data_IF_187750695623
#
_entry.id   IF_187750695623
#
_cell.length_a   1.000
_cell.length_b   1.000
_cell.length_c   1.000
_cell.angle_alpha   90.00
_cell.angle_beta   90.00
_cell.angle_gamma   90.00
#
_symmetry.space_group_name_H-M   'P 1'
#
loop_
_entity.id
_entity.type
_entity.pdbx_description
1 polymer ?
#
# COMPACT_ATOMS: atom_id res chain seq x y z
N UNK A 1 -18.99 -63.15 -16.42
CA UNK A 1 -18.02 -62.21 -17.00
C UNK A 1 -18.44 -60.84 -15.71
N UNK A 2 -18.03 -61.04 -14.73
CA UNK A 2 -18.00 -59.81 -13.48
C UNK A 2 -16.59 -59.54 -13.88
N UNK A 3 -16.31 -58.06 -13.95
CA UNK A 3 -15.40 -56.77 -13.57
C UNK A 3 -15.89 -56.01 -13.19
N UNK A 4 -16.05 -56.06 -11.28
CA UNK A 4 -16.11 -55.03 -10.44
C UNK A 4 -14.95 -54.03 -10.45
N UNK A 5 -15.14 -52.81 -11.39
CA UNK A 5 -13.42 -51.80 -11.11
C UNK A 5 -14.14 -51.06 -9.44
N UNK A 6 -13.18 -51.70 -8.71
CA UNK A 6 -12.94 -51.03 -7.45
C UNK A 6 -12.41 -49.74 -7.92
N UNK A 7 -12.74 -48.72 -7.82
CA UNK A 7 -12.17 -47.62 -7.68
C UNK A 7 -11.43 -47.43 -6.62
N UNK A 8 -10.18 -47.35 -6.69
CA UNK A 8 -9.27 -47.22 -5.13
C UNK A 8 -9.39 -45.20 -4.99
N UNK A 9 -10.13 -45.20 -3.80
CA UNK A 9 -9.97 -43.88 -3.34
C UNK A 9 -8.28 -43.53 -2.67
N UNK A 10 -8.08 -42.54 -3.41
CA UNK A 10 -6.37 -42.61 -2.88
C UNK A 10 -6.73 -41.74 -1.63
N UNK A 11 -6.08 -42.31 -0.72
CA UNK A 11 -5.79 -41.66 1.10
C UNK A 11 -4.98 -40.94 0.37
N UNK A 12 -5.65 -39.80 0.77
CA UNK A 12 -5.03 -38.14 0.83
C UNK A 12 -4.20 -38.76 1.91
N UNK A 13 -3.00 -38.84 1.94
CA UNK A 13 -1.63 -38.56 3.27
C UNK A 13 -1.40 -37.48 3.73
N UNK A 14 -1.95 -37.58 5.40
CA UNK A 14 -2.03 -36.40 5.90
C UNK A 14 -0.83 -35.21 5.75
N UNK A 15 -0.87 -33.99 5.22
CA UNK A 15 0.44 -33.04 4.94
C UNK A 15 1.07 -33.51 6.18
N UNK A 16 2.74 -33.51 6.08
CA UNK A 16 3.17 -33.31 7.47
C UNK A 16 3.10 -31.94 8.22
N UNK A 17 3.36 -31.76 8.92
CA UNK A 17 2.75 -30.61 9.95
C UNK A 17 4.55 -29.48 9.18
N UNK A 18 4.06 -28.66 9.20
CA UNK A 18 5.43 -27.09 8.39
C UNK A 18 5.94 -27.22 10.25
N UNK A 19 7.25 -27.22 10.08
CA UNK A 19 8.15 -27.01 10.80
C UNK A 19 8.23 -25.39 10.53
N UNK A 20 7.58 -24.63 11.98
CA UNK A 20 8.13 -22.91 12.20
C UNK A 20 9.23 -23.02 13.18
N UNK A 21 10.62 -22.19 12.30
CA UNK A 21 11.56 -21.95 12.97
C UNK A 21 11.61 -20.78 12.97
N UNK A 22 12.12 -19.57 14.09
CA UNK A 22 12.84 -18.48 14.57
C UNK A 22 13.82 -18.44 13.14
N UNK A 23 13.29 -16.66 12.98
CA UNK A 23 14.15 -16.48 11.44
C UNK A 23 14.97 -15.30 11.73
N UNK A 24 14.03 -13.98 11.84
CA UNK A 24 14.51 -12.45 12.00
C UNK A 24 13.50 -11.92 13.34
N UNK A 25 13.87 -10.83 14.04
CA UNK A 25 13.17 -10.32 14.51
C UNK A 25 13.92 -8.57 13.92
N UNK A 26 13.08 -7.65 14.12
CA UNK A 26 13.33 -6.55 13.80
C UNK A 26 12.92 -5.33 14.96
N UNK A 27 13.52 -4.47 15.16
CA UNK A 27 12.75 -3.27 16.57
C UNK A 27 13.41 -4.27 17.71
N UNK A 28 14.43 -5.16 18.09
CA UNK A 28 14.97 -5.63 19.28
C UNK A 28 14.90 -4.06 20.08
N UNK A 29 14.45 -4.31 21.07
CA UNK A 29 14.43 -3.14 22.25
C UNK A 29 15.53 -3.67 22.99
N UNK A 30 15.79 -2.84 24.59
CA UNK A 30 16.48 -2.83 25.06
C UNK A 30 15.80 -3.62 26.26
N UNK A 31 16.10 -4.07 27.61
CA UNK A 31 15.18 -4.74 28.60
C UNK A 31 14.98 -3.16 29.42
N UNK A 32 12.87 -3.59 29.44
CA UNK A 32 12.89 -2.17 30.30
C UNK A 32 12.15 -1.50 29.10
N UNK A 33 12.11 -1.12 28.39
CA UNK A 33 12.04 -0.04 27.54
C UNK A 33 10.65 -0.26 26.58
N UNK A 34 9.42 0.32 27.31
CA UNK A 34 8.23 0.27 26.52
C UNK A 34 8.01 0.64 25.21
N UNK A 35 7.04 0.24 24.31
CA UNK A 35 6.74 0.05 23.58
C UNK A 35 5.57 1.44 22.88
N UNK A 36 6.82 2.35 22.43
CA UNK A 36 6.04 4.20 22.16
C UNK A 36 4.70 3.06 20.67
N UNK A 37 3.55 3.59 21.49
CA UNK A 37 2.44 4.05 20.56
C UNK A 37 2.61 3.67 19.08
N UNK A 38 3.56 4.92 18.65
CA UNK A 38 3.75 5.32 17.49
C UNK A 38 4.51 4.07 16.42
N UNK A 39 5.60 3.25 17.04
CA UNK A 39 6.08 2.27 16.71
C UNK A 39 5.16 1.41 16.36
N UNK A 40 3.88 1.20 17.09
CA UNK A 40 3.32 -0.19 16.80
C UNK A 40 2.35 -0.66 15.35
N UNK A 41 2.97 -1.23 14.63
CA UNK A 41 3.05 -1.76 13.37
C UNK A 41 1.23 -2.04 13.11
N UNK A 42 0.99 -1.66 12.44
CA UNK A 42 -0.29 -1.46 12.17
C UNK A 42 -1.27 -2.54 10.78
N UNK A 43 -0.01 -2.38 9.57
CA UNK A 43 -0.36 -3.04 8.49
C UNK A 43 0.69 -3.26 8.19
N UNK A 44 0.97 -5.12 7.35
CA UNK A 44 1.93 -5.58 6.81
C UNK A 44 1.73 -6.31 5.91
N UNK A 45 2.10 -6.10 4.34
CA UNK A 45 1.83 -6.72 3.01
C UNK A 45 3.21 -7.09 2.63
N UNK A 46 3.20 -8.39 1.55
CA UNK A 46 4.61 -8.88 0.79
C UNK A 46 3.52 -8.44 -0.42
N UNK A 47 4.88 -7.94 -1.05
CA UNK A 47 4.65 -7.61 -2.94
C UNK A 47 4.37 -9.22 -3.48
N UNK A 48 3.34 -9.00 -4.24
CA UNK A 48 3.44 -10.64 -5.28
C UNK A 48 4.37 -11.70 -5.16
N UNK A 49 5.60 -10.84 -5.88
CA UNK A 49 7.17 -12.15 -5.48
C UNK A 49 7.41 -12.52 -4.14
N UNK A 50 6.86 -12.07 -3.00
CA UNK A 50 7.68 -12.02 -1.97
C UNK A 50 9.05 -11.79 -1.51
N UNK A 51 9.63 -10.63 -2.49
CA UNK A 51 10.84 -10.38 -2.53
C UNK A 51 10.79 -9.08 -1.87
N UNK A 52 9.48 -8.17 -1.59
CA UNK A 52 9.72 -6.71 -0.93
C UNK A 52 8.56 -7.00 0.16
N UNK A 53 8.82 -6.48 1.46
CA UNK A 53 8.09 -6.66 2.55
C UNK A 53 7.53 -5.13 3.06
N UNK A 54 6.06 -4.52 3.20
CA UNK A 54 6.18 -2.91 3.45
C UNK A 54 5.17 -3.60 4.82
N UNK A 55 6.00 -2.80 6.05
CA UNK A 55 5.22 -2.78 7.17
C UNK A 55 4.78 -0.87 7.18
N UNK A 56 3.72 -0.84 7.93
CA UNK A 56 2.79 0.84 8.35
C UNK A 56 3.00 0.66 9.62
N UNK A 57 3.09 1.53 10.29
CA UNK A 57 2.84 2.12 11.79
C UNK A 57 1.67 2.98 12.39
N UNK A 58 1.34 2.61 13.29
CA UNK A 58 0.73 3.91 14.15
C UNK A 58 1.25 5.24 14.09
N UNK A 59 2.28 5.58 13.56
CA UNK A 59 3.07 6.83 13.14
C UNK A 59 2.80 7.39 12.25
N UNK A 60 2.55 6.61 11.09
CA UNK A 60 2.50 7.14 10.09
C UNK A 60 3.34 6.69 8.60
N UNK A 61 4.40 5.92 9.47
CA UNK A 61 5.44 5.29 8.68
C UNK A 61 5.74 4.32 7.41
N UNK A 62 5.99 4.08 7.11
CA UNK A 62 5.91 3.09 5.74
C UNK A 62 7.85 2.58 5.82
N UNK A 63 7.69 1.60 6.30
CA UNK A 63 9.03 0.67 6.08
C UNK A 63 9.40 -0.29 5.27
N UNK A 64 9.88 -0.09 4.59
CA UNK A 64 10.52 -1.34 3.09
C UNK A 64 11.67 -2.61 3.72
N UNK A 65 11.12 -3.82 3.48
CA UNK A 65 12.49 -4.45 3.65
C UNK A 65 12.44 -5.32 2.49
N UNK A 66 13.45 -5.74 1.81
CA UNK A 66 14.20 -5.97 0.60
C UNK A 66 14.78 -8.02 0.91
N UNK A 67 14.32 -8.92 0.35
CA UNK A 67 14.75 -10.43 0.18
C UNK A 67 16.43 -10.17 -0.18
N UNK A 68 16.94 -11.08 0.70
CA UNK A 68 18.45 -10.59 0.02
C UNK A 68 18.77 -12.00 -0.49
N UNK A 69 18.53 -13.10 -0.33
CA UNK A 69 18.74 -14.72 -1.05
C UNK A 69 18.53 -14.10 -2.65
N UNK A 70 17.75 -13.63 -3.33
CA UNK A 70 17.47 -13.05 -4.49
C UNK A 70 18.39 -12.85 -5.56
N UNK A 71 19.63 -12.06 -4.91
CA UNK A 71 20.86 -11.40 -5.76
C UNK A 71 22.10 -12.45 -5.58
N UNK A 72 22.39 -13.83 -5.26
CA UNK A 72 23.37 -14.46 -4.62
C UNK A 72 23.22 -15.23 -6.01
N UNK A 73 22.06 -14.97 -6.83
CA UNK A 73 22.10 -16.30 -8.13
C UNK A 73 22.99 -15.71 -9.04
N UNK A 74 23.23 -14.34 -9.07
CA UNK A 74 24.31 -14.01 -10.41
C UNK A 74 25.80 -14.04 -9.46
N UNK A 75 26.13 -14.86 -9.22
CA UNK A 75 27.84 -15.04 -8.75
C UNK A 75 28.70 -15.98 -9.74
N UNK A 76 29.51 -15.68 -10.16
CA UNK A 76 30.64 -16.49 -11.00
C UNK A 76 30.54 -17.23 -11.64
N UNK A 77 30.28 -18.24 -12.46
CA UNK A 77 30.60 -19.47 -13.50
C UNK A 77 31.51 -20.41 -12.74
N UNK A 78 32.21 -20.17 -11.79
CA UNK A 78 33.13 -20.58 -10.24
C UNK A 78 32.53 -21.12 -9.45
N UNK A 79 31.30 -20.95 -8.86
CA UNK A 79 30.43 -21.44 -7.67
C UNK A 79 29.57 -22.60 -8.36
N UNK A 80 29.28 -22.43 -9.62
CA UNK A 80 28.67 -23.90 -9.98
C UNK A 80 28.82 -25.53 -10.15
N UNK A 81 30.43 -25.27 -9.61
CA UNK A 81 30.93 -26.16 -9.61
C UNK A 81 31.27 -27.03 -7.94
N UNK A 82 30.29 -26.28 -6.78
CA UNK A 82 30.80 -26.65 -5.80
C UNK A 82 29.36 -26.62 -4.93
N UNK A 83 28.38 -27.35 -5.24
CA UNK A 83 27.21 -27.38 -4.40
C UNK A 83 26.45 -28.57 -4.55
N UNK A 84 26.83 -29.65 -4.38
CA UNK A 84 25.39 -30.81 -4.34
C UNK A 84 24.77 -30.73 -2.88
N UNK A 85 25.01 -29.74 -2.47
CA UNK A 85 24.21 -29.48 -0.76
C UNK A 85 23.59 -28.23 -1.37
N UNK A 86 22.01 -28.59 -1.84
CA UNK A 86 20.95 -27.63 -1.93
C UNK A 86 21.46 -26.53 -0.73
N UNK A 87 21.57 -25.29 -0.92
CA UNK A 87 21.61 -24.03 0.02
C UNK A 87 20.17 -24.11 0.78
N UNK A 88 20.27 -25.07 1.67
CA UNK A 88 19.01 -24.25 2.57
C UNK A 88 19.02 -23.38 3.53
N UNK A 89 19.56 -22.39 2.89
CA UNK A 89 19.37 -20.81 3.15
C UNK A 89 17.84 -20.44 3.48
N UNK A 90 16.83 -19.98 4.71
CA UNK A 90 16.27 -19.97 4.75
C UNK A 90 15.72 -17.98 4.12
N UNK A 91 14.56 -17.74 3.81
CA UNK A 91 14.96 -16.42 3.63
C UNK A 91 14.76 -15.48 4.13
N UNK A 92 15.62 -14.40 4.25
CA UNK A 92 15.92 -13.10 4.86
C UNK A 92 15.79 -11.68 4.49
N UNK A 93 15.19 -10.67 5.11
CA UNK A 93 14.94 -9.61 4.73
C UNK A 93 15.95 -8.58 5.78
N UNK A 94 16.33 -7.59 4.64
CA UNK A 94 16.83 -6.51 5.02
C UNK A 94 16.09 -5.01 4.57
N UNK A 95 16.45 -4.09 6.15
CA UNK A 95 15.91 -3.70 5.50
C UNK A 95 16.57 -2.19 4.50
N UNK A 96 15.34 -1.63 3.68
CA UNK A 96 15.74 -1.19 2.42
C UNK A 96 15.45 0.16 2.77
N UNK A 97 14.00 0.83 2.92
CA UNK A 97 14.34 1.91 3.29
C UNK A 97 13.00 2.53 3.93
N UNK A 98 13.24 3.77 4.82
CA UNK A 98 11.59 4.10 5.39
C UNK A 98 11.22 5.47 4.74
N UNK A 99 10.14 5.96 4.94
CA UNK A 99 9.47 6.98 4.83
C UNK A 99 8.46 7.26 5.79
N UNK A 100 8.03 8.63 5.91
CA UNK A 100 7.02 9.19 6.33
C UNK A 100 5.64 9.47 4.87
N UNK A 101 4.62 8.40 5.47
CA UNK A 101 3.48 8.67 4.51
C UNK A 101 2.31 9.63 4.77
N UNK A 102 2.03 9.30 6.10
CA UNK A 102 0.66 10.08 6.65
C UNK A 102 1.10 11.07 8.32
N UNK A 103 0.74 12.33 8.06
CA UNK A 103 1.21 13.31 9.12
C UNK A 103 -0.37 13.08 9.66
N UNK A 104 -0.32 13.35 11.02
CA UNK A 104 -2.08 14.33 11.87
C UNK A 104 -2.81 15.21 11.53
N UNK A 105 -3.50 15.00 10.92
CA UNK A 105 -4.57 16.16 10.30
C UNK A 105 -5.45 16.74 11.01
N UNK A 106 -6.61 18.04 10.70
CA UNK A 106 -7.55 17.99 11.42
C UNK A 106 -8.14 18.52 10.25
N UNK A 107 -9.43 18.26 10.24
CA UNK A 107 -10.88 19.03 9.49
C UNK A 107 -11.86 19.66 10.65
N UNK A 108 -11.09 21.30 10.17
CA UNK A 108 -11.81 22.01 10.90
C UNK A 108 -13.41 22.18 10.78
N UNK A 109 -13.68 21.78 9.56
CA UNK A 109 -15.18 22.30 9.57
C UNK A 109 -16.21 20.66 10.09
N UNK A 110 -15.51 19.55 10.39
CA UNK A 110 -16.16 18.51 11.19
C UNK A 110 -15.57 18.43 12.43
N UNK A 111 -14.70 19.40 13.19
CA UNK A 111 -14.01 19.19 14.42
C UNK A 111 -13.38 17.53 14.63
N UNK A 112 -12.79 17.10 13.68
CA UNK A 112 -12.41 15.97 13.74
C UNK A 112 -10.56 15.76 13.03
N UNK A 113 -10.33 14.85 14.30
CA UNK A 113 -8.97 14.37 14.39
C UNK A 113 -8.48 13.43 13.17
N UNK A 114 -7.91 13.46 12.21
CA UNK A 114 -7.61 12.55 11.35
C UNK A 114 -6.27 11.68 11.58
N UNK A 115 -6.00 10.65 12.62
CA UNK A 115 -4.81 10.04 12.75
C UNK A 115 -3.90 9.65 11.38
N UNK A 116 -2.68 9.60 12.23
CA UNK A 116 -1.51 9.35 10.88
C UNK A 116 -1.06 7.56 10.79
N UNK A 117 -2.13 6.98 11.36
CA UNK A 117 -1.85 5.55 11.29
C UNK A 117 -2.15 5.25 9.79
N UNK A 118 -1.31 3.77 9.50
CA UNK A 118 -1.67 3.46 8.45
C UNK A 118 -2.75 1.80 8.73
N UNK A 119 -3.57 2.19 8.06
CA UNK A 119 -4.54 1.06 7.91
C UNK A 119 -4.48 0.15 7.00
N UNK A 120 -3.88 0.17 5.82
CA UNK A 120 -3.44 -0.71 4.72
C UNK A 120 -2.59 -0.35 3.73
N UNK A 121 -1.77 -0.89 3.41
CA UNK A 121 -0.93 -1.05 2.41
C UNK A 121 -0.96 -2.08 1.17
N UNK A 122 -0.86 -1.40 0.32
CA UNK A 122 -0.99 -2.60 -0.90
C UNK A 122 0.19 -2.56 -2.26
N UNK A 123 0.48 -3.41 -2.31
CA UNK A 123 1.81 -2.99 -2.96
C UNK A 123 1.16 -3.05 -4.99
N UNK A 124 1.29 -2.08 -5.35
CA UNK A 124 1.34 -2.18 -7.66
C UNK A 124 2.11 -2.77 -7.85
N UNK A 125 2.13 -2.76 -9.53
CA UNK A 125 3.01 -3.29 -10.27
C UNK A 125 4.20 -2.48 -10.57
N UNK A 126 5.10 -3.17 -10.29
CA UNK A 126 6.33 -2.52 -10.44
C UNK A 126 7.11 -2.09 -11.96
N UNK A 127 7.85 -1.10 -11.86
CA UNK A 127 8.00 -0.77 -13.12
C UNK A 127 8.85 0.72 -13.53
N UNK A 128 9.69 0.05 -14.43
CA UNK A 128 10.97 0.78 -14.50
C UNK A 128 12.00 0.82 -13.45
N UNK A 129 12.22 -0.19 -12.83
CA UNK A 129 13.00 -0.48 -11.53
C UNK A 129 12.62 0.27 -10.57
N UNK A 130 11.64 0.89 -10.18
CA UNK A 130 10.68 1.05 -9.13
C UNK A 130 9.72 0.33 -8.73
N UNK A 131 9.51 0.81 -7.45
CA UNK A 131 8.49 -0.45 -6.53
C UNK A 131 7.08 0.95 -6.34
N UNK A 132 5.95 0.39 -6.46
CA UNK A 132 5.06 1.24 -6.46
C UNK A 132 4.12 0.87 -5.51
N UNK A 133 3.28 1.60 -4.57
CA UNK A 133 2.12 1.00 -2.99
C UNK A 133 1.68 1.95 -3.21
N UNK A 134 -0.06 1.85 -2.72
CA UNK A 134 -0.65 2.38 -2.09
C UNK A 134 -0.38 2.19 0.19
N UNK A 135 -0.86 3.37 0.50
CA UNK A 135 -1.16 3.18 2.02
C UNK A 135 -1.93 4.22 2.02
N UNK A 136 -2.73 3.73 3.12
CA UNK A 136 -4.14 4.44 3.49
C UNK A 136 -3.98 4.82 5.12
N UNK A 137 -4.31 6.02 5.21
CA UNK A 137 -5.15 6.20 7.08
C UNK A 137 -6.57 6.25 6.61
N UNK A 138 -7.08 6.62 7.83
CA UNK A 138 -8.66 6.86 7.89
C UNK A 138 -9.96 7.65 6.75
N UNK A 139 -8.95 8.70 6.20
CA UNK A 139 -9.43 9.64 5.10
C UNK A 139 -8.89 9.48 3.77
N UNK A 140 -7.29 9.41 3.91
CA UNK A 140 -6.76 9.73 2.87
C UNK A 140 -6.15 8.25 2.17
N UNK A 141 -5.84 8.22 0.48
CA UNK A 141 -5.02 7.48 0.11
C UNK A 141 -3.80 8.37 -0.49
N UNK A 142 -2.80 7.77 -0.80
CA UNK A 142 -1.67 8.25 -0.85
C UNK A 142 -0.69 6.92 -2.23
N UNK A 143 -0.36 7.45 -3.26
CA UNK A 143 0.21 6.38 -4.38
C UNK A 143 1.47 6.93 -4.49
N UNK A 144 2.72 5.99 -3.71
CA UNK A 144 4.18 5.86 -3.43
C UNK A 144 4.61 5.56 -4.75
N UNK A 145 5.75 6.23 -4.77
CA UNK A 145 6.54 5.68 -5.95
C UNK A 145 8.53 5.41 -5.50
N UNK A 146 8.75 4.43 -5.23
CA UNK A 146 10.06 4.25 -4.29
C UNK A 146 11.28 3.82 -5.51
N UNK A 147 11.99 4.54 -5.71
CA UNK A 147 13.21 4.30 -6.69
C UNK A 147 14.67 4.60 -6.27
N UNK A 148 15.24 3.78 -6.80
CA UNK A 148 16.95 4.07 -6.78
C UNK A 148 17.71 5.20 -7.35
N UNK A 149 17.90 6.52 -6.73
CA UNK A 149 17.99 7.34 -7.96
C UNK A 149 19.36 7.69 -7.83
N UNK A 150 20.23 7.50 -8.74
CA UNK A 150 21.76 7.61 -8.92
C UNK A 150 22.04 9.40 -8.40
N UNK A 151 22.59 10.22 -7.49
CA UNK A 151 22.54 11.11 -7.22
C UNK A 151 24.08 11.55 -7.99
N UNK A 152 23.43 12.38 -9.26
CA UNK A 152 23.98 13.21 -10.24
C UNK A 152 24.46 15.09 -9.31
N UNK A 153 25.85 14.79 -9.48
CA UNK A 153 26.43 16.42 -9.53
C UNK A 153 26.73 16.76 -10.26
N UNK A 154 26.86 17.66 -10.73
CA UNK A 154 27.53 18.94 -11.92
C UNK A 154 28.36 19.05 -11.62
N UNK A 155 29.46 18.98 -12.21
CA UNK A 155 30.98 18.91 -12.65
C UNK A 155 31.16 20.55 -13.84
N UNK A 156 32.45 20.21 -13.94
CA UNK A 156 32.43 21.64 -14.84
C UNK A 156 31.67 22.61 -15.14
N UNK A 157 31.27 23.49 -14.55
CA UNK A 157 31.07 25.10 -14.32
C UNK A 157 31.67 25.85 -14.70
N UNK A 158 31.14 26.92 -15.45
CA UNK A 158 31.92 28.02 -16.11
C UNK A 158 31.92 29.32 -15.27
N UNK A 159 32.17 28.55 -13.93
CA UNK A 159 31.91 29.34 -12.80
C UNK A 159 33.40 29.44 -12.27
N UNK A 160 34.12 30.66 -12.05
CA UNK A 160 35.32 30.90 -11.16
C UNK A 160 34.91 30.50 -9.89
N UNK A 161 35.73 29.62 -9.42
CA UNK A 161 35.49 29.04 -7.91
C UNK A 161 36.42 30.27 -7.09
N UNK A 162 36.77 31.31 -7.27
CA UNK A 162 37.74 32.32 -6.49
C UNK A 162 36.37 33.01 -5.95
N UNK A 163 35.12 33.87 -6.84
CA UNK A 163 34.21 34.01 -6.75
C UNK A 163 33.15 33.71 -5.78
N UNK A 164 33.25 32.23 -5.54
CA UNK A 164 32.33 31.61 -4.35
C UNK A 164 32.52 32.17 -3.16
N UNK A 165 33.22 32.23 -2.81
CA UNK A 165 34.41 32.32 -1.42
C UNK A 165 33.60 33.59 -0.51
N UNK A 166 32.95 34.42 -1.07
CA UNK A 166 32.94 35.96 -1.01
C UNK A 166 31.37 36.14 0.29
N UNK A 167 30.62 35.43 0.61
CA UNK A 167 29.52 35.93 0.81
C UNK A 167 29.45 34.68 2.17
N UNK A 168 30.03 34.43 3.26
CA UNK A 168 29.64 33.56 4.46
C UNK A 168 28.36 34.68 4.91
N UNK A 169 27.68 34.09 5.62
CA UNK A 169 26.68 33.89 6.67
C UNK A 169 25.80 34.99 6.76
N UNK A 170 24.07 34.93 6.77
CA UNK A 170 23.30 35.41 6.71
C UNK A 170 22.02 34.60 6.67
N UNK A 171 21.50 34.34 7.92
CA UNK A 171 20.19 33.71 8.41
C UNK A 171 19.50 35.31 8.76
N UNK A 172 18.68 35.37 7.97
CA UNK A 172 16.97 35.98 8.20
C UNK A 172 15.91 36.02 7.19
N UNK A 173 14.73 35.05 7.61
CA UNK A 173 13.09 35.64 7.38
C UNK A 173 13.23 36.94 6.89
N UNK A 174 12.88 37.56 5.59
CA UNK A 174 11.52 38.71 5.97
C UNK A 174 11.18 38.62 4.86
N UNK A 175 9.20 38.59 4.80
CA UNK A 175 8.31 38.88 4.35
C UNK A 175 8.67 40.39 4.04
N UNK A 176 8.39 40.67 2.24
CA UNK A 176 8.37 42.06 2.49
C UNK A 176 7.93 42.68 1.13
N UNK A 177 6.43 42.17 0.97
CA UNK A 177 5.84 42.49 -0.17
C UNK A 177 5.92 43.91 -1.15
N UNK A 178 6.05 43.84 -2.11
CA UNK A 178 6.12 45.22 -3.26
C UNK A 178 5.27 44.78 -4.11
N UNK A 179 4.63 45.52 -4.29
CA UNK A 179 3.11 45.78 -5.62
C UNK A 179 3.18 44.89 -6.89
N UNK A 180 2.84 44.63 -7.87
CA UNK A 180 3.30 44.08 -9.02
C UNK A 180 2.44 45.25 -9.39
N UNK A 181 2.62 46.40 -10.32
CA UNK A 181 1.89 47.38 -11.39
C UNK A 181 1.71 46.50 -12.82
N UNK A 182 0.66 46.13 -13.64
CA UNK A 182 0.57 45.67 -14.44
C UNK A 182 0.90 46.89 -15.96
N UNK A 183 1.59 46.08 -16.87
CA UNK A 183 2.98 47.14 -17.62
C UNK A 183 3.78 47.61 -17.76
N UNK A 184 4.95 46.85 -16.97
CA UNK A 184 6.25 46.34 -17.36
C UNK A 184 6.44 47.83 -17.78
N UNK A 185 6.88 49.01 -16.93
CA UNK A 185 7.65 50.25 -16.80
C UNK A 185 7.71 50.70 -15.50
N UNK A 186 9.38 50.38 -15.15
CA UNK A 186 9.95 51.18 -13.93
C UNK A 186 10.55 52.57 -14.43
N UNK A 187 9.76 53.57 -13.88
CA UNK A 187 10.26 54.93 -13.32
C UNK A 187 11.71 54.70 -12.83
N UNK A 188 12.39 55.98 -13.96
CA UNK A 188 13.16 56.64 -14.45
C UNK A 188 14.06 56.91 -12.88
N UNK A 189 15.14 56.37 -12.63
CA UNK A 189 16.10 56.91 -11.78
C UNK A 189 17.58 56.51 -12.34
N UNK A 190 18.10 57.36 -12.68
CA UNK A 190 19.61 57.30 -13.04
C UNK A 190 20.27 56.01 -12.46
N UNK A 191 20.88 55.04 -13.65
CA UNK A 191 22.31 54.68 -13.19
C UNK A 191 22.93 54.59 -14.13
N UNK A 192 24.18 55.46 -13.75
CA UNK A 192 25.40 55.55 -14.28
C UNK A 192 25.72 54.52 -15.11
N UNK A 193 25.72 54.63 -16.34
CA UNK A 193 25.98 53.49 -17.25
C UNK A 193 27.17 52.67 -16.86
N UNK A 194 27.20 51.27 -16.46
CA UNK A 194 28.47 50.32 -16.00
C UNK A 194 29.30 50.75 -17.18
N UNK A 195 30.60 51.02 -17.37
CA UNK A 195 31.61 50.88 -18.28
C UNK A 195 31.36 49.52 -19.48
N UNK A 196 31.35 49.52 -20.53
CA UNK A 196 30.90 48.18 -21.30
C UNK A 196 32.78 47.40 -21.67
N UNK A 197 32.87 47.21 -20.16
CA UNK A 197 34.28 46.19 -20.02
C UNK A 197 33.80 44.66 -19.63
N UNK A 198 32.71 43.92 -20.79
CA UNK A 198 33.03 42.93 -21.05
C UNK A 198 34.19 42.53 -21.43
N UNK A 199 35.60 42.51 -20.49
CA UNK A 199 36.73 41.97 -20.94
C UNK A 199 36.68 40.37 -21.27
N UNK A 200 35.78 40.10 -22.40
CA UNK A 200 36.64 38.48 -22.65
C UNK A 200 38.02 38.23 -22.62
N UNK A 201 37.99 37.08 -21.79
CA UNK A 201 39.52 36.53 -21.46
C UNK A 201 40.11 36.41 -23.08
N UNK A 202 41.76 36.75 -22.90
CA UNK A 202 42.25 36.75 -24.08
C UNK A 202 42.74 35.28 -24.77
N UNK A 203 41.99 34.88 -25.73
CA UNK A 203 41.87 33.38 -25.86
C UNK A 203 39.91 33.24 -26.58
N UNK A 204 39.36 34.06 -27.07
CA UNK A 204 38.15 33.59 -27.38
C UNK A 204 37.29 32.90 -26.92
N UNK A 205 36.12 32.35 -27.48
CA UNK A 205 35.47 31.32 -26.60
C UNK A 205 35.89 29.82 -26.39
N UNK A 206 36.79 29.12 -26.74
CA UNK A 206 37.49 28.10 -26.46
C UNK A 206 37.59 27.56 -24.45
N UNK A 207 37.22 28.14 -23.54
CA UNK A 207 37.38 28.32 -21.98
C UNK A 207 35.62 28.09 -21.90
N UNK A 208 34.60 27.99 -22.84
CA UNK A 208 33.31 27.40 -21.74
C UNK A 208 33.12 25.77 -22.33
N UNK A 209 33.47 25.36 -20.72
CA UNK A 209 33.25 23.75 -20.74
C UNK A 209 31.07 23.43 -20.85
N UNK A 210 30.95 22.32 -21.60
CA UNK A 210 29.22 22.00 -21.02
C UNK A 210 29.62 21.23 -20.07
N UNK A 211 28.59 21.49 -18.52
CA UNK A 211 28.30 20.82 -17.30
C UNK A 211 28.40 19.68 -17.34
N UNK A 212 29.09 18.54 -17.21
CA UNK A 212 29.44 17.26 -17.07
C UNK A 212 28.23 16.71 -15.52
N UNK A 213 27.60 15.35 -16.27
CA UNK A 213 27.34 14.94 -14.90
C UNK A 213 28.05 13.99 -14.40
N UNK A 214 28.31 13.71 -13.23
CA UNK A 214 28.96 12.42 -12.56
C UNK A 214 28.26 11.99 -11.44
N UNK A 215 28.09 10.70 -11.33
CA UNK A 215 27.43 9.94 -10.60
C UNK A 215 28.20 8.94 -9.73
N UNK A 216 27.91 9.50 -8.11
CA UNK A 216 29.12 8.80 -6.93
C UNK A 216 28.08 8.16 -6.42
N UNK A 217 26.79 8.50 -5.93
CA UNK A 217 26.00 7.35 -5.00
C UNK A 217 24.96 7.38 -5.18
N UNK A 218 24.43 6.36 -5.20
CA UNK A 218 22.84 5.36 -5.00
C UNK A 218 22.01 6.02 -3.94
N UNK A 219 20.96 6.51 -3.63
CA UNK A 219 20.05 7.12 -2.79
C UNK A 219 18.58 6.33 -3.05
N UNK A 220 17.79 5.86 -2.26
CA UNK A 220 16.76 5.56 -2.37
C UNK A 220 15.66 6.28 -1.92
N UNK A 221 14.93 6.66 -3.18
CA UNK A 221 13.86 8.11 -2.95
C UNK A 221 12.35 7.68 -2.54
N UNK A 222 11.51 7.88 -1.74
CA UNK A 222 10.36 7.57 -1.69
C UNK A 222 9.53 8.68 -2.44
N UNK A 223 8.75 8.56 -3.30
CA UNK A 223 7.86 10.00 -3.14
C UNK A 223 6.58 9.83 -3.72
N UNK A 224 5.91 10.61 -3.01
CA UNK A 224 4.31 10.41 -3.05
C UNK A 224 3.88 11.10 -4.58
N UNK A 225 3.40 10.18 -5.45
CA UNK A 225 2.96 10.89 -6.66
C UNK A 225 1.08 11.55 -6.59
N UNK A 226 0.94 10.86 -6.19
CA UNK A 226 -0.83 11.39 -5.86
C UNK A 226 -1.55 11.25 -4.50
N UNK A 227 -1.87 12.19 -3.93
CA UNK A 227 -2.98 12.06 -3.02
C UNK A 227 -4.71 12.11 -3.37
N UNK A 228 -5.37 10.76 -3.03
CA UNK A 228 -6.44 10.53 -3.25
C UNK A 228 -7.36 11.23 -1.96
N UNK A 229 -8.24 11.90 -1.69
CA UNK A 229 -8.68 12.67 -0.59
C UNK A 229 -9.87 13.00 -0.99
N UNK A 230 -10.81 13.61 0.32
CA UNK A 230 -12.67 13.75 0.40
C UNK A 230 -13.38 12.89 -0.77
N UNK A 231 -13.18 11.37 -0.28
CA UNK A 231 -14.18 11.00 -1.40
C UNK A 231 -14.78 10.37 -0.09
N UNK A 232 -14.19 10.01 0.90
CA UNK A 232 -14.96 9.23 2.09
C UNK A 232 -15.66 9.80 3.00
N UNK A 233 -16.64 9.80 3.95
CA UNK A 233 -17.15 9.94 5.08
C UNK A 233 -16.86 9.43 5.93
N UNK A 234 -16.80 8.57 5.96
CA UNK A 234 -16.09 7.56 6.98
C UNK A 234 -14.73 6.64 6.56
N UNK A 235 -14.12 5.75 8.22
CA UNK A 235 -12.98 5.79 7.93
C UNK A 235 -13.12 4.40 6.76
N UNK A 236 -12.00 4.75 6.07
CA UNK A 236 -11.27 3.63 5.48
C UNK A 236 -10.58 2.48 6.09
N UNK A 237 -11.43 1.64 5.66
CA UNK A 237 -11.43 -0.03 6.34
C UNK A 237 -10.51 -0.56 5.17
N UNK A 238 -10.32 -0.51 3.70
CA UNK A 238 -10.46 -1.26 2.44
C UNK A 238 -9.74 -0.41 1.54
N UNK A 239 -8.75 -0.81 0.81
CA UNK A 239 -7.96 -0.54 -0.38
C UNK A 239 -7.35 -2.03 -1.22
N UNK A 240 -7.52 -1.77 -2.27
CA UNK A 240 -7.58 -2.84 -3.38
C UNK A 240 -6.97 -2.98 -4.74
N UNK A 241 -6.24 -3.03 -5.28
CA UNK A 241 -5.72 -3.17 -6.81
C UNK A 241 -6.50 -3.77 -7.59
N UNK A 242 -7.28 -3.09 -8.72
CA UNK A 242 -7.48 -4.13 -9.64
C UNK A 242 -6.64 -4.86 -10.19
N UNK A 243 -7.31 -5.72 -10.84
CA UNK A 243 -6.36 -6.96 -12.49
C UNK A 243 -5.45 -6.11 -13.61
N UNK A 244 -6.56 -4.97 -13.63
CA UNK A 244 -6.30 -4.12 -15.03
C UNK A 244 -5.11 -3.33 -14.93
N UNK A 245 -4.21 -3.31 -13.56
CA UNK A 245 -3.36 -2.40 -13.97
C UNK A 245 -3.29 -1.27 -13.65
N UNK A 246 -4.62 -0.18 -13.70
CA UNK A 246 -4.59 0.81 -13.87
C UNK A 246 -6.24 1.45 -12.95
N UNK A 247 -7.10 1.06 -12.43
CA UNK A 247 -7.84 1.25 -11.11
C UNK A 247 -7.80 -0.04 -10.05
N UNK A 248 -8.10 0.94 -9.12
CA UNK A 248 -7.90 0.12 -7.66
C UNK A 248 -9.05 0.89 -7.14
N UNK A 249 -9.92 0.20 -5.84
CA UNK A 249 -10.95 0.58 -4.89
C UNK A 249 -10.64 1.15 -3.88
N UNK A 250 -11.55 2.00 -2.87
CA UNK A 250 -11.00 2.16 -1.52
C UNK A 250 -12.92 1.63 -0.97
N UNK A 251 -12.89 1.23 0.23
CA UNK A 251 -13.58 1.35 1.21
C UNK A 251 -13.79 1.74 2.46
N UNK A 252 -14.89 2.64 2.75
CA UNK A 252 -15.29 2.81 3.88
C UNK A 252 -16.48 1.80 4.77
N UNK A 253 -17.12 2.51 6.00
CA UNK A 253 -18.23 1.48 6.47
C UNK A 253 -19.31 1.60 5.45
N UNK A 254 -19.59 2.76 4.71
CA UNK A 254 -21.03 2.54 3.88
C UNK A 254 -20.45 2.38 2.33
N UNK A 255 -19.66 2.43 1.69
CA UNK A 255 -19.41 3.07 0.45
C UNK A 255 -18.09 2.20 0.16
N UNK A 256 -18.15 1.99 -1.13
CA UNK A 256 -16.85 1.57 -2.15
C UNK A 256 -17.03 2.22 -3.41
N UNK A 257 -15.45 3.11 -3.59
CA UNK A 257 -15.25 4.35 -3.92
C UNK A 257 -14.57 3.22 -5.32
N UNK A 258 -14.34 2.98 -6.79
CA UNK A 258 -13.60 3.24 -7.35
C UNK A 258 -12.59 4.28 -8.70
N UNK A 259 -11.39 4.19 -8.46
CA UNK A 259 -10.28 5.28 -8.68
C UNK A 259 -9.46 4.17 -9.92
N UNK A 260 -9.03 5.44 -10.02
CA UNK A 260 -7.77 5.16 -11.57
C UNK A 260 -6.59 5.73 -11.23
N UNK A 261 -5.47 5.11 -11.07
CA UNK A 261 -4.49 5.38 -10.25
C UNK A 261 -3.76 6.58 -11.08
N UNK A 262 -4.07 7.37 -12.35
CA UNK A 262 -3.85 8.43 -12.86
C UNK A 262 -4.62 9.43 -12.20
N UNK A 263 -5.99 9.56 -11.88
CA UNK A 263 -6.73 10.55 -11.72
C UNK A 263 -7.14 10.74 -9.87
N UNK A 264 -7.08 11.50 -9.37
CA UNK A 264 -6.59 11.71 -7.73
C UNK A 264 -7.43 12.86 -7.35
N UNK A 265 -8.33 13.31 -8.54
CA UNK A 265 -9.54 14.51 -7.62
C UNK A 265 -11.13 14.22 -8.22
N UNK A 266 -10.90 12.87 -8.72
CA UNK A 266 -11.91 12.22 -9.38
C UNK A 266 -12.01 10.39 -8.37
N UNK A 267 -13.27 10.53 -8.09
CA UNK A 267 -13.73 8.40 -8.18
C UNK A 267 -15.53 8.67 -8.12
N UNK A 268 -15.52 7.34 -8.67
CA UNK A 268 -16.67 6.91 -8.93
C UNK A 268 -17.61 6.02 -7.85
N UNK A 269 -18.20 6.32 -6.68
CA UNK A 269 -18.99 5.37 -6.44
C UNK A 269 -19.99 4.27 -6.82
N UNK A 270 -19.35 3.11 -6.28
CA UNK A 270 -19.62 1.78 -7.14
C UNK A 270 -20.76 1.08 -6.14
N UNK A 271 -20.51 1.10 -4.82
CA UNK A 271 -21.98 0.61 -4.14
C UNK A 271 -21.65 1.97 -3.10
N UNK A 272 -22.78 1.91 -2.37
CA UNK A 272 -23.53 2.57 -1.57
C UNK A 272 -24.88 2.30 -0.56
N UNK A 273 -24.47 2.00 0.70
CA UNK A 273 -25.13 0.79 1.68
C UNK A 273 -25.65 1.90 2.46
N UNK A 274 -25.36 3.19 2.50
CA UNK A 274 -26.27 4.18 2.99
C UNK A 274 -27.61 4.31 3.47
N UNK A 275 -28.27 3.98 4.76
CA UNK A 275 -29.70 4.24 4.38
C UNK A 275 -30.16 5.70 4.11
N UNK A 276 -31.63 5.58 4.01
CA UNK A 276 -31.92 6.97 3.76
C UNK A 276 -32.40 7.65 5.25
N UNK A 277 -32.24 7.34 6.63
CA UNK A 277 -32.36 7.67 7.10
C UNK A 277 -31.12 6.76 8.41
N UNK A 278 -30.28 7.39 8.77
CA UNK A 278 -29.35 6.64 9.52
C UNK A 278 -29.86 5.83 11.19
N UNK A 279 -30.88 6.47 11.45
CA UNK A 279 -31.42 5.78 12.43
C UNK A 279 -31.61 3.97 11.60
N UNK A 280 -31.58 3.84 10.68
CA UNK A 280 -32.03 2.62 10.00
C UNK A 280 -31.02 1.62 9.98
N UNK A 281 -29.92 2.28 10.35
CA UNK A 281 -28.33 1.50 9.66
C UNK A 281 -28.21 0.13 10.72
N UNK A 282 -28.11 -0.77 9.87
CA UNK A 282 -28.36 -2.27 10.21
C UNK A 282 -26.87 -3.25 9.74
N UNK A 283 -26.52 -2.24 8.80
CA UNK A 283 -25.11 -3.41 8.37
C UNK A 283 -24.01 -2.12 7.77
N UNK A 284 -23.01 -2.52 8.45
CA UNK A 284 -21.52 -1.80 7.29
C UNK A 284 -20.82 -2.63 7.03
N UNK A 285 -19.98 -2.13 5.92
CA UNK A 285 -18.68 -2.85 4.98
C UNK A 285 -17.77 -2.83 6.08
N UNK A 286 -17.43 -3.74 6.49
CA UNK A 286 -15.89 -4.31 6.86
C UNK A 286 -14.42 -4.64 6.14
N UNK A 287 -14.86 -5.34 4.74
CA UNK A 287 -13.60 -5.37 3.98
C UNK A 287 -13.75 -5.69 2.33
N UNK A 288 -13.37 -5.19 1.99
CA UNK A 288 -13.18 -5.41 0.20
C UNK A 288 -12.28 -5.37 -0.26
N UNK A 289 -12.27 -6.34 -1.35
CA UNK A 289 -11.55 -6.69 -2.38
C UNK A 289 -11.35 -7.44 -3.85
N UNK A 290 -10.56 -6.93 -4.90
CA UNK A 290 -10.70 -6.93 -6.06
C UNK A 290 -9.93 -8.55 -6.17
N UNK A 291 -11.11 -9.57 -6.96
CA UNK A 291 -10.64 -10.63 -7.59
C UNK A 291 -9.13 -10.66 -8.30
N UNK A 292 -8.22 -11.36 -7.94
CA UNK A 292 -6.94 -10.87 -8.53
C UNK A 292 -6.25 -11.23 -9.87
N UNK A 293 -7.69 -11.95 -10.54
CA UNK A 293 -7.30 -11.91 -12.18
C UNK A 293 -8.50 -11.65 -13.06
N UNK A 294 -9.66 -11.57 -12.08
CA UNK A 294 -10.75 -10.76 -13.24
C UNK A 294 -11.26 -8.98 -12.92
N UNK A 295 -10.87 -8.78 -13.65
CA UNK A 295 -10.73 -7.20 -13.51
C UNK A 295 -12.38 -6.77 -13.01
N UNK A 296 -13.70 -7.52 -13.12
CA UNK A 296 -14.55 -6.90 -13.14
C UNK A 296 -15.10 -7.40 -11.69
N UNK A 297 -14.56 -8.96 -10.95
CA UNK A 297 -15.04 -9.44 -9.79
C UNK A 297 -14.73 -8.42 -9.09
N UNK A 298 -15.48 -8.30 -7.96
CA UNK A 298 -15.08 -7.51 -6.81
C UNK A 298 -16.23 -8.44 -5.44
N UNK A 299 -15.27 -8.93 -4.34
CA UNK A 299 -16.07 -9.16 -3.00
C UNK A 299 -16.13 -8.07 -1.85
N UNK A 300 -17.41 -7.75 -0.98
CA UNK A 300 -16.92 -7.03 -0.07
C UNK A 300 -17.62 -8.18 1.20
N UNK A 301 -17.70 -8.26 2.20
CA UNK A 301 -17.66 -8.69 3.67
C UNK A 301 -18.76 -7.21 4.23
N UNK A 302 -19.46 -7.64 5.20
CA UNK A 302 -20.44 -7.15 6.13
C UNK A 302 -20.37 -7.37 7.86
N UNK A 303 -20.90 -6.44 8.39
CA UNK A 303 -21.11 -6.73 10.10
C UNK A 303 -21.72 -7.53 10.37
N UNK A 304 -22.55 -8.13 9.17
CA UNK A 304 -23.89 -9.20 9.20
C UNK A 304 -23.41 -10.35 9.53
N UNK A 305 -21.53 -10.55 9.03
CA UNK A 305 -21.33 -11.73 8.44
C UNK A 305 -21.78 -12.46 7.35
N UNK A 306 -21.95 -11.38 6.22
CA UNK A 306 -22.44 -12.03 4.91
C UNK A 306 -20.98 -11.50 3.93
N UNK A 307 -21.36 -12.04 2.80
CA UNK A 307 -19.76 -11.72 1.82
C UNK A 307 -20.68 -11.67 0.96
N UNK A 308 -20.56 -10.43 -0.17
CA UNK A 308 -21.49 -10.19 -1.60
C UNK A 308 -20.37 -9.87 -2.77
N UNK A 309 -20.85 -10.78 -3.43
CA UNK A 309 -19.58 -10.63 -4.73
C UNK A 309 -20.39 -10.00 -5.65
N UNK A 310 -19.52 -9.04 -6.48
CA UNK A 310 -20.01 -8.01 -7.26
C UNK A 310 -19.53 -8.64 -8.70
N UNK A 311 -20.50 -8.30 -9.71
CA UNK A 311 -19.59 -8.03 -11.22
C UNK A 311 -20.06 -6.85 -11.87
N UNK A 312 -18.95 -6.40 -12.21
CA UNK A 312 -18.95 -4.87 -12.72
C UNK A 312 -19.42 -4.61 -13.63
N UNK A 313 -19.83 -5.25 -14.52
CA UNK A 313 -20.15 -6.00 -16.29
C UNK A 313 -21.53 -5.60 -15.89
N UNK A 314 -22.37 -6.17 -14.65
CA UNK A 314 -23.77 -6.35 -15.10
C UNK A 314 -24.71 -4.76 -14.55
N UNK A 315 -24.06 -3.62 -14.03
CA UNK A 315 -24.08 -2.56 -13.50
C UNK A 315 -23.29 -1.51 -13.43
N UNK A 316 -23.41 -0.51 -13.82
CA UNK A 316 -22.55 0.45 -13.36
C UNK A 316 -23.08 0.65 -11.55
N UNK A 317 -23.88 0.90 -11.30
CA UNK A 317 -24.30 0.79 -9.77
C UNK A 317 -24.03 -0.22 -9.35
N UNK A 318 -23.16 -0.75 -8.35
CA UNK A 318 -23.54 -2.22 -7.93
C UNK A 318 -24.37 -2.13 -6.93
N UNK A 319 -25.91 -2.00 -7.01
CA UNK A 319 -26.62 -2.05 -6.20
C UNK A 319 -27.49 -3.60 -6.07
N UNK A 320 -27.21 -4.05 -6.86
CA UNK A 320 -27.29 -5.90 -6.66
C UNK A 320 -26.09 -6.63 -6.52
N UNK A 321 -26.13 -7.46 -6.07
CA UNK A 321 -24.80 -8.55 -6.17
C UNK A 321 -25.24 -9.63 -6.92
N UNK A 322 -24.17 -10.37 -7.09
CA UNK A 322 -24.08 -11.79 -8.68
C UNK A 322 -23.93 -12.90 -7.55
N UNK A 323 -23.76 -12.77 -6.05
CA UNK A 323 -24.02 -13.96 -4.85
C UNK A 323 -23.65 -13.12 -3.91
N UNK A 324 -24.38 -14.10 -2.91
CA UNK A 324 -24.42 -13.40 -1.79
C UNK A 324 -24.45 -14.98 -0.64
N UNK A 325 -22.81 -14.85 0.17
CA UNK A 325 -22.83 -15.77 0.80
C UNK A 325 -22.94 -16.02 2.31
N UNK A 326 -23.92 -16.13 2.55
CA UNK A 326 -24.18 -16.31 4.35
C UNK A 326 -24.32 -17.68 4.37
N UNK A 327 -24.36 -18.03 5.63
CA UNK A 327 -24.48 -18.88 6.59
C UNK A 327 -26.10 -18.80 7.44
N UNK A 328 -26.66 -20.36 6.31
CA UNK A 328 -27.81 -20.04 7.35
C UNK A 328 -28.15 -20.76 8.79
N UNK A 329 -28.18 -20.02 9.52
CA UNK A 329 -28.70 -20.46 10.98
C UNK A 329 -30.07 -21.11 11.22
N UNK A 330 -29.65 -21.52 12.08
CA UNK A 330 -31.47 -22.79 12.68
C UNK A 330 -32.18 -21.37 12.69
N UNK A 331 -33.52 -21.61 12.85
CA UNK A 331 -34.49 -20.32 13.63
C UNK A 331 -34.43 -20.62 15.30
N UNK A 332 -33.73 -19.47 15.75
CA UNK A 332 -34.11 -19.59 17.26
C UNK A 332 -32.35 -19.36 17.89
N UNK A 333 -31.31 -20.11 16.71
CA UNK A 333 -29.60 -19.70 17.42
C UNK A 333 -29.25 -18.57 17.13
N UNK A 334 -30.51 -16.99 16.57
CA UNK A 334 -29.33 -15.97 16.80
C UNK A 334 -29.77 -15.25 18.00
N UNK A 335 -28.89 -14.83 18.77
CA UNK A 335 -28.86 -14.25 20.06
C UNK A 335 -27.62 -12.85 19.56
N UNK A 336 -28.15 -11.66 20.09
CA UNK A 336 -27.07 -10.28 20.54
C UNK A 336 -25.93 -10.88 19.94
N UNK A 337 -25.26 -11.51 21.01
CA UNK A 337 -23.92 -12.33 20.70
C UNK A 337 -23.48 -12.74 19.77
N UNK A 338 -24.54 -13.32 19.11
CA UNK A 338 -23.67 -14.67 17.70
C UNK A 338 -23.89 -13.59 16.69
N UNK A 339 -24.45 -11.95 16.58
CA UNK A 339 -24.39 -10.99 15.80
C UNK A 339 -23.41 -10.32 15.61
N UNK A 340 -22.81 -10.11 17.27
CA UNK A 340 -21.69 -9.31 16.90
C UNK A 340 -20.33 -10.54 16.85
N UNK A 341 -20.19 -11.53 16.90
CA UNK A 341 -19.17 -12.52 16.62
C UNK A 341 -19.28 -12.64 15.63
N UNK A 342 -20.75 -12.81 14.89
CA UNK A 342 -20.50 -13.18 13.32
C UNK A 342 -19.94 -12.19 12.08
N UNK A 343 -19.61 -10.69 12.58
CA UNK A 343 -18.92 -9.82 11.88
C UNK A 343 -17.57 -10.09 11.45
N UNK A 344 -17.93 -10.36 10.72
CA UNK A 344 -16.22 -10.53 9.42
C UNK A 344 -15.57 -9.09 9.64
N UNK A 345 -14.06 -9.60 10.03
CA UNK A 345 -13.19 -8.54 10.05
C UNK A 345 -12.21 -8.47 8.56
N UNK A 346 -12.24 -9.84 7.86
CA UNK A 346 -11.82 -9.54 6.93
C UNK A 346 -11.86 -10.60 6.03
N UNK A 347 -12.06 -10.25 4.67
CA UNK A 347 -11.81 -11.14 3.54
C UNK A 347 -10.49 -11.04 2.27
N UNK A 348 -10.39 -12.73 2.17
CA UNK A 348 -9.11 -12.68 1.51
C UNK A 348 -9.27 -13.69 0.37
N UNK A 349 -9.50 -13.38 -1.14
CA UNK A 349 -8.93 -14.38 -2.64
C UNK A 349 -7.72 -14.96 -2.11
N UNK A 350 -8.06 -16.06 -2.29
CA UNK A 350 -6.55 -17.23 -2.69
C UNK A 350 -6.29 -16.73 -3.84
N UNK A 351 -4.78 -17.27 -3.94
CA UNK A 351 -4.06 -16.85 -5.26
C UNK A 351 -5.12 -16.97 -6.59
N UNK A 352 -5.28 -18.37 -6.66
CA UNK A 352 -6.06 -19.37 -7.70
C UNK A 352 -7.46 -18.05 -7.98
N UNK A 353 -8.06 -17.26 -7.02
CA UNK A 353 -9.12 -16.29 -7.16
C UNK A 353 -10.24 -17.55 -6.95
N UNK A 354 -10.44 -18.57 -7.07
CA UNK A 354 -11.84 -19.40 -6.65
C UNK A 354 -11.91 -19.14 -5.68
N UNK A 355 -11.54 -19.05 -4.30
CA UNK A 355 -12.10 -19.39 -3.03
C UNK A 355 -11.71 -17.95 -2.48
N UNK A 356 -12.90 -17.91 -1.41
CA UNK A 356 -12.65 -16.85 -0.88
C UNK A 356 -12.61 -17.28 0.77
N UNK A 357 -11.73 -16.94 1.75
CA UNK A 357 -11.25 -16.96 3.29
C UNK A 357 -11.64 -15.68 3.75
N UNK A 358 -12.99 -15.97 4.90
CA UNK A 358 -13.33 -15.02 5.59
C UNK A 358 -12.71 -15.53 7.38
N UNK A 359 -12.68 -14.13 8.10
CA UNK A 359 -12.71 -14.45 9.41
C UNK A 359 -13.07 -13.43 9.50
N UNK A 360 -14.01 -14.33 11.17
CA UNK A 360 -15.01 -13.32 12.07
C UNK A 360 -14.09 -13.90 13.07
N UNK A 361 -14.96 -13.57 14.49
CA UNK A 361 -14.33 -13.14 15.79
C UNK A 361 -13.48 -15.17 15.83
N UNK A 362 -14.93 -15.93 16.01
CA UNK A 362 -14.31 -17.12 16.70
C UNK A 362 -13.54 -17.85 15.17
N UNK A 363 -13.71 -17.76 14.03
CA UNK A 363 -13.67 -18.79 12.55
C UNK A 363 -13.02 -18.55 11.52
N UNK A 364 -12.27 -19.00 10.91
CA UNK A 364 -11.66 -18.87 9.58
C UNK A 364 -12.54 -19.89 8.93
N UNK A 365 -13.25 -19.14 7.57
CA UNK A 365 -14.19 -20.21 6.70
C UNK A 365 -13.68 -20.19 5.22
N UNK A 366 -13.43 -20.68 4.39
CA UNK A 366 -13.10 -20.98 3.12
C UNK A 366 -14.64 -21.09 2.65
N UNK A 367 -14.81 -20.62 1.39
CA UNK A 367 -16.08 -20.64 0.76
C UNK A 367 -15.54 -20.55 -0.77
N UNK A 368 -16.34 -21.46 -1.64
CA UNK A 368 -15.64 -21.36 -3.26
C UNK A 368 -16.64 -20.70 -3.79
N UNK A 369 -16.50 -19.84 -4.95
CA UNK A 369 -17.23 -18.59 -5.27
C UNK A 369 -18.49 -19.74 -6.34
N UNK A 370 -18.03 -20.45 -6.79
CA UNK A 370 -18.90 -21.74 -7.10
C UNK A 370 -20.29 -22.16 -6.79
N UNK A 371 -20.08 -22.49 -5.00
CA UNK A 371 -21.19 -22.25 -4.06
C UNK A 371 -21.12 -21.49 -3.19
N UNK A 372 -22.11 -21.03 -3.30
CA UNK A 372 -22.91 -19.75 -2.07
C UNK A 372 -23.81 -20.38 -0.97
N UNK A 373 -24.06 -21.82 -1.22
CA UNK A 373 -24.93 -22.01 0.07
C UNK A 373 -24.25 -22.54 0.98
N UNK A 374 -23.04 -21.95 1.39
CA UNK A 374 -22.10 -22.37 2.69
C UNK A 374 -20.85 -22.15 2.62
N UNK A 375 -19.64 -22.25 3.36
CA UNK A 375 -18.42 -22.49 3.63
C UNK A 375 -18.06 -23.61 3.03
N UNK A 376 -17.09 -24.39 2.14
CA UNK A 376 -16.20 -25.49 1.93
C UNK A 376 -16.02 -25.97 2.87
N UNK A 377 -15.23 -25.37 4.28
CA UNK A 377 -14.49 -25.51 5.32
C UNK A 377 -14.63 -24.35 6.27
N UNK A 378 -14.59 -24.47 7.68
CA UNK A 378 -14.63 -23.91 8.86
C UNK A 378 -13.68 -24.23 9.91
N UNK A 379 -12.68 -23.57 10.11
CA UNK A 379 -11.40 -23.86 10.98
C UNK A 379 -11.64 -22.82 12.10
N UNK A 380 -12.01 -23.41 13.62
CA UNK A 380 -12.03 -22.56 14.87
C UNK A 380 -10.57 -21.86 14.86
N UNK A 381 -10.27 -20.94 15.23
CA UNK A 381 -9.29 -20.10 15.90
C UNK A 381 -8.77 -20.53 17.40
N UNK A 382 -9.75 -20.03 18.18
CA UNK A 382 -9.08 -19.77 19.56
C UNK A 382 -9.47 -21.55 20.49
N UNK A 383 -9.92 -22.51 19.66
CA UNK A 383 -10.21 -23.79 20.40
C UNK A 383 -8.81 -24.07 20.92
N UNK A 384 -7.27 -23.63 21.16
CA UNK A 384 -6.48 -23.65 21.93
C UNK A 384 -6.70 -23.07 23.27
N UNK A 385 -7.37 -22.19 23.37
CA UNK A 385 -7.72 -21.38 24.56
C UNK A 385 -8.62 -22.06 25.91
N UNK A 386 -9.40 -23.29 25.23
CA UNK A 386 -10.19 -23.59 25.81
C UNK A 386 -9.82 -24.68 26.67
N UNK A 387 -10.01 -24.77 28.00
CA UNK A 387 -10.01 -25.17 29.00
C UNK A 387 -9.67 -26.93 28.11
N UNK A 388 -9.09 -27.40 28.42
CA UNK A 388 -8.71 -28.92 28.53
C UNK A 388 -9.73 -29.81 29.32
#
# INVERSE_FOLDING_TARGET
MNGGDDVVVASEEPLQPLEWKFSQVFGERAAGEEVQEVDIISAIEFDKSGNHLATGDRGGRVVLFERTDSKDQHGSRRDLESTDYSSSRHPEFRYKTEFQSHEPEFDYLKSLEIEEKINKIKWCQTANGAVFLLSTNDKTIKFWKVQEKKVKKISDMNIDPSKAIGNGSSSSNSNSSKPHLANGGSSDKSYNYPSNDFSFPPGGLPSLRLPSVVSHETSLLARCRRVYAHAHDYHINSISNNSDGETFISADDLRINLWNLEISNQSFNIVDVKPTNMEDLTEVITSAEFHPTHCNTLAYSSSKGSIRLIDLRQSALCDSHAKLFEEQEAPGSRSFFTEIIASISDIKFAKEGRYILSRDYMTLKLWDINMDSGPVSTFRVHEYLRPK
#
